data_IF_192147193870
#
_entry.id   IF_192147193870
#
_cell.length_a   1.000
_cell.length_b   1.000
_cell.length_c   1.000
_cell.angle_alpha   90.00
_cell.angle_beta   90.00
_cell.angle_gamma   90.00
#
_symmetry.space_group_name_H-M   'P 1'
#
loop_
_entity.id
_entity.type
_entity.pdbx_description
1 polymer ?
#
# COMPACT_ATOMS: atom_id res chain seq x y z
N UNK A 1 -0.71 1.26 -31.46
CA UNK A 1 -1.42 1.04 -30.42
C UNK A 1 -0.02 1.50 -29.60
N UNK A 2 -0.69 2.55 -28.25
CA UNK A 2 0.47 3.22 -27.20
C UNK A 2 0.85 2.01 -26.25
N UNK A 3 1.81 1.73 -25.92
CA UNK A 3 2.00 0.43 -24.99
C UNK A 3 2.80 1.18 -24.10
N UNK A 4 3.04 1.84 -23.91
CA UNK A 4 3.93 2.67 -22.57
C UNK A 4 3.56 4.28 -22.50
N UNK A 5 3.31 4.59 -21.87
CA UNK A 5 3.73 6.09 -21.46
C UNK A 5 4.71 6.93 -22.83
N UNK A 6 4.59 7.82 -23.18
CA UNK A 6 4.91 8.67 -24.14
C UNK A 6 4.49 10.07 -23.95
N UNK A 7 5.59 10.51 -24.50
CA UNK A 7 5.76 12.11 -24.79
C UNK A 7 5.54 12.42 -26.38
N UNK A 8 4.96 13.16 -27.04
CA UNK A 8 4.76 13.69 -28.22
C UNK A 8 5.31 15.07 -28.25
N UNK A 9 6.32 15.50 -28.76
CA UNK A 9 7.29 17.31 -28.54
C UNK A 9 6.63 17.30 -29.83
N UNK A 10 6.09 18.41 -30.28
CA UNK A 10 5.65 19.12 -31.38
C UNK A 10 6.50 20.62 -31.55
N UNK A 11 7.68 20.95 -32.18
CA UNK A 11 8.61 21.75 -32.43
C UNK A 11 7.64 22.85 -33.57
N UNK A 12 7.44 24.00 -33.49
CA UNK A 12 6.86 24.53 -34.74
C UNK A 12 8.55 26.06 -34.68
N UNK A 13 8.48 26.39 -36.40
CA UNK A 13 9.62 27.42 -36.42
C UNK A 13 8.61 28.92 -36.96
N UNK A 14 8.98 29.64 -36.68
CA UNK A 14 8.65 30.95 -37.57
C UNK A 14 9.70 31.19 -38.88
N UNK A 15 9.08 32.16 -39.64
CA UNK A 15 9.63 32.91 -40.51
C UNK A 15 11.29 33.28 -39.80
N UNK A 16 11.78 34.10 -38.92
CA UNK A 16 12.68 34.26 -38.51
C UNK A 16 13.40 33.29 -37.63
N UNK A 17 13.38 32.27 -37.81
CA UNK A 17 13.77 30.86 -37.64
C UNK A 17 13.74 30.91 -35.61
N UNK A 18 12.70 31.22 -34.88
CA UNK A 18 12.37 31.20 -33.67
C UNK A 18 11.55 29.69 -33.27
N UNK A 19 11.43 28.82 -32.49
CA UNK A 19 11.38 28.02 -32.18
C UNK A 19 10.09 28.26 -30.90
N UNK A 20 8.78 27.36 -30.91
CA UNK A 20 8.24 27.41 -29.72
C UNK A 20 7.80 25.32 -30.00
N UNK A 21 8.06 25.20 -28.54
CA UNK A 21 7.58 23.53 -28.19
C UNK A 21 6.51 23.57 -27.94
N UNK A 22 5.28 22.33 -28.18
CA UNK A 22 4.06 21.93 -27.45
C UNK A 22 4.56 20.66 -27.52
N UNK A 23 4.22 20.37 -26.20
CA UNK A 23 4.43 18.80 -25.63
C UNK A 23 2.78 17.89 -25.38
N UNK A 24 2.83 17.13 -25.81
CA UNK A 24 1.08 16.53 -25.57
C UNK A 24 1.48 15.18 -24.53
N UNK A 25 1.00 15.03 -23.31
CA UNK A 25 1.16 13.68 -22.77
C UNK A 25 0.18 12.80 -23.21
N UNK A 26 1.07 11.51 -23.21
CA UNK A 26 0.17 10.70 -23.31
C UNK A 26 0.15 9.21 -22.30
N UNK A 27 -1.02 8.89 -21.29
CA UNK A 27 -0.50 8.27 -20.05
C UNK A 27 -1.25 6.97 -20.59
N UNK A 28 -0.80 5.91 -19.60
CA UNK A 28 -1.81 4.93 -20.08
C UNK A 28 -2.49 4.80 -18.35
N UNK A 29 -3.87 4.80 -18.03
CA UNK A 29 -4.35 4.16 -17.16
C UNK A 29 -3.66 3.07 -16.26
N UNK A 30 -2.96 3.44 -15.05
CA UNK A 30 -2.73 2.01 -14.21
C UNK A 30 -4.12 1.70 -13.51
N UNK A 31 -4.48 0.27 -13.97
CA UNK A 31 -5.00 -0.92 -13.44
C UNK A 31 -4.93 -1.61 -12.54
N UNK A 32 -3.75 -1.86 -12.31
CA UNK A 32 -3.11 -2.90 -11.02
C UNK A 32 -3.12 -2.65 -10.03
N UNK A 33 -3.62 -3.34 -9.11
CA UNK A 33 -3.28 -3.45 -7.66
C UNK A 33 -2.74 -3.68 -7.06
N UNK A 34 -1.49 -2.86 -6.26
CA UNK A 34 -0.85 -3.12 -5.52
C UNK A 34 -0.05 -4.58 -5.32
N UNK A 35 0.61 -5.16 -5.21
CA UNK A 35 1.53 -6.75 -5.01
C UNK A 35 1.81 -6.09 -3.06
N UNK A 36 0.88 -7.71 -2.51
CA UNK A 36 0.99 -7.29 -0.81
C UNK A 36 1.73 -9.23 -0.70
N UNK A 37 2.96 -9.21 0.18
CA UNK A 37 2.90 -10.48 1.10
C UNK A 37 2.49 -9.89 2.00
N UNK A 38 2.11 -10.54 2.73
CA UNK A 38 1.23 -10.78 3.57
C UNK A 38 1.73 -11.48 4.99
N UNK A 39 1.72 -10.51 5.95
CA UNK A 39 2.55 -11.41 7.35
C UNK A 39 1.80 -12.75 7.40
N UNK A 40 2.36 -13.25 8.25
CA UNK A 40 1.72 -14.82 8.69
C UNK A 40 1.43 -14.39 9.64
N UNK A 41 0.50 -15.17 10.68
CA UNK A 41 -0.31 -15.08 11.86
C UNK A 41 0.67 -15.16 12.69
N UNK A 42 0.79 -14.55 13.93
CA UNK A 42 1.70 -14.63 15.05
C UNK A 42 0.97 -14.40 16.51
N UNK A 43 1.98 -14.95 17.42
CA UNK A 43 1.82 -15.06 18.70
C UNK A 43 2.16 -13.80 19.74
N UNK A 44 1.23 -13.12 20.36
CA UNK A 44 2.07 -12.12 21.50
C UNK A 44 2.29 -12.80 22.59
N UNK A 45 3.44 -12.95 23.08
CA UNK A 45 3.61 -13.52 24.62
C UNK A 45 3.10 -13.01 25.48
N UNK A 46 2.12 -13.23 26.34
CA UNK A 46 1.94 -12.17 27.50
C UNK A 46 2.72 -12.59 28.95
N UNK A 47 3.21 -11.38 29.33
CA UNK A 47 4.18 -11.80 30.80
C UNK A 47 2.88 -12.36 32.07
N UNK A 48 3.92 -12.54 33.13
CA UNK A 48 3.41 -13.29 34.27
C UNK A 48 2.59 -12.35 34.69
N UNK A 49 0.84 -12.28 34.92
CA UNK A 49 0.17 -11.95 35.54
C UNK A 49 -0.34 -10.68 34.26
N UNK A 50 0.09 -10.70 33.24
CA UNK A 50 -0.28 -10.04 32.04
C UNK A 50 -1.59 -10.85 31.42
N UNK A 51 -3.03 -10.55 31.98
CA UNK A 51 -4.05 -11.06 31.12
C UNK A 51 -4.85 -10.33 30.33
N UNK A 52 -4.34 -9.52 29.92
CA UNK A 52 -4.88 -8.05 29.08
C UNK A 52 -3.73 -7.29 28.10
N UNK A 53 -3.57 -7.54 26.56
CA UNK A 53 -2.33 -6.30 26.42
C UNK A 53 -3.25 -5.54 24.83
N UNK A 54 -3.46 -4.09 24.82
CA UNK A 54 -3.22 -3.34 24.13
C UNK A 54 -2.03 -3.90 22.71
N UNK A 55 -2.64 -4.11 21.74
CA UNK A 55 -1.60 -3.83 20.21
C UNK A 55 -2.01 -3.19 19.45
N UNK A 56 -1.30 -2.25 18.60
CA UNK A 56 -1.39 -1.38 17.65
C UNK A 56 -0.67 -2.03 16.34
N UNK A 57 -1.79 -1.75 15.44
CA UNK A 57 -1.25 -2.31 13.75
C UNK A 57 -0.82 -1.00 13.19
N UNK A 58 0.81 -0.78 12.66
CA UNK A 58 0.66 0.26 11.61
C UNK A 58 1.99 -0.78 11.00
N UNK A 59 2.43 0.29 9.90
CA UNK A 59 3.67 -0.33 8.81
C UNK A 59 5.18 -0.52 9.89
N UNK A 60 5.21 0.20 10.76
CA UNK A 60 6.36 -0.33 11.58
C UNK A 60 6.30 -1.59 12.97
N UNK A 61 5.20 -1.77 12.94
CA UNK A 61 4.48 -2.88 14.10
C UNK A 61 4.54 -4.29 13.49
N UNK A 62 3.77 -4.13 11.88
CA UNK A 62 3.63 -4.99 11.23
C UNK A 62 4.78 -5.54 9.86
N UNK A 63 5.34 -6.57 9.89
CA UNK A 63 6.43 -7.21 9.18
C UNK A 63 5.71 -7.41 7.78
N UNK A 64 5.50 -6.56 6.44
CA UNK A 64 5.13 -6.69 5.59
C UNK A 64 5.79 -6.05 3.87
N UNK A 65 5.97 -6.65 2.62
CA UNK A 65 6.13 -6.31 2.03
C UNK A 65 4.64 -5.64 1.04
N UNK A 66 4.97 -4.34 0.30
CA UNK A 66 3.95 -3.84 -0.49
C UNK A 66 5.16 -3.17 -1.62
N UNK A 67 4.27 -4.23 -2.45
CA UNK A 67 5.35 -3.13 -3.84
C UNK A 67 4.31 -3.29 -4.48
N UNK A 68 4.27 -1.91 -5.58
CA UNK A 68 3.56 -1.67 -7.33
C UNK A 68 4.55 -1.07 -7.89
N UNK A 69 4.04 -1.13 -9.55
CA UNK A 69 4.60 -0.08 -10.25
C UNK A 69 4.41 1.13 -10.08
N UNK A 70 3.40 1.45 -9.68
CA UNK A 70 3.13 3.26 -9.21
C UNK A 70 3.49 3.40 -8.03
N UNK A 71 3.53 4.26 -7.27
CA UNK A 71 3.81 4.97 -5.88
C UNK A 71 2.25 4.47 -4.89
N UNK A 72 2.42 3.61 -3.81
CA UNK A 72 2.05 3.55 -3.02
C UNK A 72 1.15 4.69 -2.00
N UNK A 73 0.17 5.13 -2.24
CA UNK A 73 -0.25 6.32 -0.98
C UNK A 73 -1.01 6.13 -0.12
N UNK A 74 -1.89 5.24 0.35
CA UNK A 74 -2.21 4.92 1.37
C UNK A 74 -2.15 3.16 2.12
N UNK A 75 -2.15 2.77 3.33
CA UNK A 75 -1.72 1.74 4.06
C UNK A 75 -2.25 1.68 4.71
N UNK A 76 -3.65 1.07 5.24
CA UNK A 76 -4.91 0.81 6.32
C UNK A 76 -4.84 -0.37 7.16
N UNK A 77 -4.80 -0.75 8.44
CA UNK A 77 -4.75 -1.81 9.10
C UNK A 77 -6.49 -1.53 9.78
N UNK A 78 -7.04 -2.29 9.57
CA UNK A 78 -8.57 -2.26 10.60
C UNK A 78 -8.40 -3.62 11.15
N UNK A 79 -8.77 -3.95 12.52
CA UNK A 79 -8.70 -2.67 13.46
C UNK A 79 -7.11 -1.95 13.69
N UNK A 80 -6.62 -0.81 13.68
CA UNK A 80 -5.08 -0.35 13.96
C UNK A 80 -5.07 0.06 15.26
N UNK A 81 -5.70 -0.82 16.04
CA UNK A 81 -5.58 -1.24 17.66
C UNK A 81 -6.66 -2.28 17.82
N UNK A 82 -5.98 -2.95 18.97
CA UNK A 82 -6.57 -4.02 19.55
C UNK A 82 -6.47 -4.73 21.26
N UNK A 83 -7.65 -4.14 22.04
CA UNK A 83 -7.12 -5.03 23.20
C UNK A 83 -7.37 -6.23 23.52
N UNK A 84 -6.20 -7.36 23.34
CA UNK A 84 -6.42 -8.81 23.53
C UNK A 84 -6.59 -9.43 24.65
N UNK A 85 -7.43 -9.95 24.93
CA UNK A 85 -7.47 -11.28 26.41
C UNK A 85 -6.29 -12.16 26.22
N UNK A 86 -5.75 -12.77 27.13
CA UNK A 86 -5.00 -14.14 27.37
C UNK A 86 -6.32 -15.32 26.54
N UNK A 87 -5.65 -15.68 25.83
CA UNK A 87 -5.98 -16.81 24.37
C UNK A 87 -7.24 -16.70 23.96
N UNK A 88 -7.12 -15.18 23.73
CA UNK A 88 -7.62 -14.86 22.35
C UNK A 88 -6.87 -13.88 21.64
N UNK A 89 -7.72 -13.77 20.40
CA UNK A 89 -7.51 -13.17 18.93
C UNK A 89 -7.87 -12.19 18.11
N UNK A 90 -7.33 -11.65 17.65
CA UNK A 90 -8.16 -10.85 16.15
C UNK A 90 -7.26 -10.97 15.44
N UNK A 91 -8.26 -10.37 14.48
CA UNK A 91 -8.29 -10.49 12.85
C UNK A 91 -7.46 -9.18 12.17
N UNK A 92 -6.45 -9.00 12.15
CA UNK A 92 -6.22 -7.13 11.40
C UNK A 92 -6.32 -7.43 9.64
N UNK A 93 -7.14 -6.76 8.92
CA UNK A 93 -7.31 -6.26 7.66
C UNK A 93 -6.91 -4.87 7.17
N UNK A 94 -5.46 -5.25 6.53
CA UNK A 94 -4.52 -4.65 5.66
C UNK A 94 -5.16 -3.94 4.51
N UNK A 95 -5.26 -2.99 4.30
CA UNK A 95 -5.49 -2.52 2.39
C UNK A 95 -4.37 -1.26 2.37
N UNK A 96 -4.08 -1.79 0.87
CA UNK A 96 -2.81 -0.90 0.59
C UNK A 96 -3.86 -0.11 -1.06
N UNK A 97 -3.70 0.68 -0.69
CA UNK A 97 -3.82 1.98 -2.21
C UNK A 97 -3.22 2.43 -2.98
N UNK A 98 -3.04 2.30 -4.21
CA UNK A 98 -1.45 2.80 -5.41
C UNK A 98 -2.62 4.77 -5.33
N UNK A 99 -1.18 5.45 -6.38
CA UNK A 99 -1.44 6.41 -6.81
C UNK A 99 -2.41 6.62 -7.96
N UNK A 100 -3.09 5.46 -8.29
CA UNK A 100 -4.16 5.09 -9.23
C UNK A 100 -5.66 4.92 -8.74
N UNK A 101 -5.35 4.58 -7.66
CA UNK A 101 -6.92 4.33 -6.23
C UNK A 101 -7.01 2.80 -6.57
N UNK A 102 -6.17 1.88 -6.94
CA UNK A 102 -6.42 0.60 -7.40
C UNK A 102 -6.18 0.20 -5.68
N UNK A 103 -6.24 -0.57 -5.51
CA UNK A 103 -6.48 -1.21 -3.96
C UNK A 103 -6.45 -2.71 -3.88
N UNK A 104 -5.70 -3.37 -3.19
CA UNK A 104 -5.43 -4.70 -2.64
C UNK A 104 -5.61 -5.11 -1.22
N UNK A 105 -6.12 -6.18 -0.88
CA UNK A 105 -6.11 -6.62 0.87
C UNK A 105 -5.64 -7.96 1.19
N UNK A 106 -5.45 -7.73 2.59
CA UNK A 106 -4.88 -9.21 3.51
C UNK A 106 -5.03 -8.94 4.69
N UNK A 107 -4.96 -10.40 5.06
CA UNK A 107 -5.70 -10.47 6.69
C UNK A 107 -4.31 -11.77 7.43
N UNK A 108 -4.33 -10.92 8.60
CA UNK A 108 -3.41 -11.80 9.31
C UNK A 108 -4.21 -12.13 10.99
N UNK A 109 -4.14 -13.14 11.78
CA UNK A 109 -4.64 -13.06 13.02
C UNK A 109 -3.46 -12.89 13.69
N UNK A 110 -3.72 -11.91 15.24
CA UNK A 110 -2.55 -11.81 16.28
C UNK A 110 -3.27 -11.97 17.52
N UNK A 111 -2.96 -13.23 17.97
CA UNK A 111 -3.16 -13.73 19.02
C UNK A 111 -2.20 -13.63 20.67
N UNK A 112 -2.57 -13.60 21.83
CA UNK A 112 -1.93 -13.49 22.76
C UNK A 112 -2.29 -14.78 23.76
N UNK A 113 -0.95 -15.45 24.01
CA UNK A 113 -0.90 -16.21 24.54
C UNK A 113 0.43 -16.69 25.73
N UNK A 114 0.17 -17.58 26.51
CA UNK A 114 1.37 -17.76 27.31
C UNK A 114 2.71 -18.70 26.77
#
# INVERSE_FOLDING_TARGET
>A
MITHDMDIIYVAFDDDGNAAECIVQLRIPDTQPPVMKCPDSYIVPANDGEFEKLITFNESTVQMVIQDTSNITDVTFEPSEALLTLSSHVTVEVIATDSASNRNKCKFQVSLQR
#
